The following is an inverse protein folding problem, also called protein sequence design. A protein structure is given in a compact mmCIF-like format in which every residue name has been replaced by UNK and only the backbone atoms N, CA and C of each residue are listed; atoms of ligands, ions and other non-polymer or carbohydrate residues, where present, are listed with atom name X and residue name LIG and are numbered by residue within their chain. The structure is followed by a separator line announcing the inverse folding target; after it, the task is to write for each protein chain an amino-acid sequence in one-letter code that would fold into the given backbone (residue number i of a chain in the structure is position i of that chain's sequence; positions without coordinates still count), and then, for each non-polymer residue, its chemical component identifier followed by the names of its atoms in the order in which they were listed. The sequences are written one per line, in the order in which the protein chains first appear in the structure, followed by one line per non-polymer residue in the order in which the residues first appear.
data_IF_666325476314
#
_entry.id   IF_666325476314
#
_cell.length_a   1.000
_cell.length_b   1.000
_cell.length_c   1.000
_cell.angle_alpha   90.00
_cell.angle_beta   90.00
_cell.angle_gamma   90.00
#
_symmetry.space_group_name_H-M   'P 1'
#
loop_
_entity.id
_entity.type
_entity.pdbx_description
1 polymer ?
#
# COMPACT_ATOMS: atom_id res chain seq x y z
N UNK A 1 -20.80 -4.57 9.29
CA UNK A 1 -20.06 -3.23 8.50
C UNK A 1 -18.83 -2.21 9.97
N UNK A 2 -18.93 -2.02 10.82
CA UNK A 2 -18.42 -1.66 12.40
C UNK A 2 -17.34 -2.35 12.59
N UNK A 3 -16.92 -3.59 12.16
CA UNK A 3 -16.35 -4.39 12.37
C UNK A 3 -15.43 -4.53 10.96
N UNK A 4 -16.29 -4.73 9.71
CA UNK A 4 -15.24 -4.61 8.94
C UNK A 4 -14.60 -2.87 8.69
N UNK A 5 -14.82 -1.98 8.51
CA UNK A 5 -14.33 -0.78 8.93
C UNK A 5 -13.09 -0.46 10.18
N UNK A 6 -13.03 -1.21 11.27
CA UNK A 6 -12.01 -1.64 12.32
C UNK A 6 -10.99 -2.41 11.87
N UNK A 7 -11.28 -3.76 10.93
CA UNK A 7 -10.41 -4.53 10.52
C UNK A 7 -9.68 -3.66 9.61
N UNK A 8 -10.01 -3.25 8.55
CA UNK A 8 -9.68 -1.96 7.54
C UNK A 8 -9.07 -0.71 8.40
N UNK A 9 -8.90 0.06 9.49
CA UNK A 9 -8.40 0.93 10.34
C UNK A 9 -6.78 0.42 10.72
N UNK A 10 -7.18 -1.29 11.91
CA UNK A 10 -6.05 -1.89 11.92
C UNK A 10 -4.92 -2.32 10.69
N UNK A 11 -5.35 -2.61 9.90
CA UNK A 11 -4.78 -2.91 8.85
C UNK A 11 -3.88 -1.92 8.05
N UNK A 12 -4.37 -1.09 7.93
CA UNK A 12 -3.90 0.76 7.82
C UNK A 12 -2.66 0.74 8.39
N UNK A 13 -3.06 0.67 9.93
CA UNK A 13 -1.54 0.94 10.99
C UNK A 13 -0.71 -0.01 10.74
N UNK A 14 -0.78 -1.08 10.55
CA UNK A 14 -0.01 -2.27 10.45
C UNK A 14 1.11 -1.89 9.08
N UNK A 15 0.37 -1.90 8.23
CA UNK A 15 1.25 -1.03 6.84
C UNK A 15 2.27 0.12 7.03
N UNK A 16 1.53 1.37 7.78
CA UNK A 16 2.34 2.12 8.06
C UNK A 16 3.54 2.02 9.22
N UNK A 17 3.53 1.05 9.90
CA UNK A 17 4.46 0.74 11.00
C UNK A 17 5.19 -0.45 10.17
N UNK A 18 4.53 -1.21 8.84
CA UNK A 18 5.75 -2.28 8.19
C UNK A 18 6.52 -0.90 7.64
N UNK A 19 5.94 0.12 6.91
CA UNK A 19 6.67 0.83 6.21
C UNK A 19 7.86 2.03 6.74
N UNK A 20 7.73 1.88 8.60
CA UNK A 20 8.66 2.67 9.45
C UNK A 20 9.62 1.84 9.36
N UNK A 21 9.36 0.25 9.96
CA UNK A 21 10.32 -1.12 10.44
C UNK A 21 11.16 -1.15 8.97
N UNK A 22 10.73 -1.10 7.91
CA UNK A 22 11.26 -1.47 6.61
C UNK A 22 12.50 0.02 6.54
N UNK A 23 12.12 0.95 6.79
CA UNK A 23 12.54 2.28 6.60
C UNK A 23 13.65 1.56 7.82
N UNK A 24 13.62 1.77 9.12
CA UNK A 24 14.86 1.54 10.22
C UNK A 24 15.49 0.16 9.55
N UNK A 25 15.17 -0.77 9.04
CA UNK A 25 16.02 -2.02 8.87
C UNK A 25 16.86 -1.64 7.22
N UNK A 26 16.74 -0.58 6.30
CA UNK A 26 17.39 -0.52 5.16
C UNK A 26 18.05 1.00 5.01
N UNK A 27 17.50 1.65 6.55
CA UNK A 27 18.14 3.13 6.61
C UNK A 27 17.90 3.47 4.87
N UNK A 28 16.41 3.68 4.05
CA UNK A 28 16.81 3.86 2.65
C UNK A 28 15.14 4.34 2.66
N UNK A 29 14.68 5.34 3.41
CA UNK A 29 13.22 5.71 2.82
C UNK A 29 13.14 6.76 1.42
N UNK A 30 14.04 7.11 0.80
CA UNK A 30 14.13 7.15 -0.68
C UNK A 30 14.05 5.83 -1.31
N UNK A 31 14.59 4.49 -1.23
CA UNK A 31 14.43 3.46 -1.87
C UNK A 31 12.94 3.18 -1.89
N UNK A 32 12.34 2.81 -0.55
CA UNK A 32 11.02 2.18 -0.04
C UNK A 32 10.02 3.26 -1.09
N UNK A 33 10.31 4.86 -1.05
CA UNK A 33 8.93 6.09 -1.45
C UNK A 33 9.41 5.32 -3.21
N UNK A 34 10.86 5.34 -3.78
CA UNK A 34 10.77 5.35 -5.12
C UNK A 34 9.74 3.88 -6.27
N UNK A 35 10.16 2.91 -5.02
CA UNK A 35 9.17 1.49 -5.26
C UNK A 35 7.72 2.13 -5.56
N UNK A 36 7.14 2.46 -4.30
CA UNK A 36 5.87 2.58 -4.11
C UNK A 36 5.52 3.90 -5.45
N UNK A 37 6.43 4.56 -5.81
CA UNK A 37 5.76 5.62 -7.19
C UNK A 37 5.93 5.00 -8.20
N UNK A 38 6.91 3.57 -8.60
CA UNK A 38 6.55 2.81 -9.72
C UNK A 38 5.52 2.26 -9.27
N UNK A 39 5.11 1.43 -8.21
CA UNK A 39 3.84 0.72 -8.05
C UNK A 39 2.63 1.62 -8.39
N UNK A 40 2.80 2.76 -7.93
CA UNK A 40 1.69 3.92 -7.53
C UNK A 40 1.22 4.55 -9.76
N UNK A 41 2.43 4.14 -10.60
CA UNK A 41 2.23 4.20 -12.06
C UNK A 41 2.01 3.04 -12.87
N UNK A 42 2.08 1.67 -11.97
CA UNK A 42 1.82 1.22 -13.08
C UNK A 42 0.10 1.01 -13.27
N UNK A 43 -0.10 0.69 -14.34
CA UNK A 43 -1.75 1.05 -14.75
C UNK A 43 -1.37 -0.69 -15.85
N UNK A 44 -0.84 -1.69 -15.32
CA UNK A 44 -1.15 -3.11 -15.88
C UNK A 44 -2.07 -3.38 -16.08
N UNK A 45 -2.98 -3.82 -17.37
CA UNK A 45 -4.36 -4.37 -16.98
C UNK A 45 -3.99 -6.02 -16.97
N UNK A 46 -4.71 -6.29 -16.14
CA UNK A 46 -4.35 -7.67 -16.05
C UNK A 46 -5.58 -8.26 -16.64
N UNK A 47 -5.35 -9.46 -17.77
CA UNK A 47 -6.32 -10.04 -18.89
C UNK A 47 -6.16 -11.22 -18.60
N UNK A 48 -6.24 -11.80 -17.31
CA UNK A 48 -6.44 -13.08 -16.83
C UNK A 48 -6.95 -12.39 -15.13
N UNK A 49 -8.51 -11.94 -15.07
CA UNK A 49 -9.22 -11.66 -14.19
C UNK A 49 -9.51 -12.94 -12.75
N UNK A 50 -9.33 -13.75 -12.66
CA UNK A 50 -10.40 -15.06 -11.51
C UNK A 50 -9.48 -14.83 -10.45
N UNK A 51 -10.59 -15.83 -9.29
CA UNK A 51 -10.05 -15.70 -8.27
C UNK A 51 -8.97 -17.13 -7.83
N UNK A 52 -8.89 -18.00 -8.87
CA UNK A 52 -7.75 -18.95 -8.74
C UNK A 52 -6.53 -18.58 -9.25
N UNK A 53 -6.45 -16.87 -10.01
CA UNK A 53 -5.24 -16.80 -10.14
C UNK A 53 -4.75 -15.59 -9.74
N UNK A 54 -5.69 -15.21 -8.82
CA UNK A 54 -5.34 -13.72 -7.80
C UNK A 54 -4.58 -13.84 -7.16
N UNK A 55 -4.18 -14.61 -6.04
CA UNK A 55 -3.00 -14.89 -5.25
C UNK A 55 -1.53 -14.94 -6.11
N UNK A 56 -1.32 -14.61 -7.14
CA UNK A 56 -0.32 -14.72 -8.09
C UNK A 56 0.50 -13.38 -7.96
N UNK A 57 -0.86 -12.48 -8.05
CA UNK A 57 -0.59 -11.21 -8.51
C UNK A 57 -0.01 -10.32 -7.44
N UNK A 58 0.82 -9.40 -7.27
CA UNK A 58 1.21 -8.49 -6.07
C UNK A 58 0.19 -7.98 -6.35
N UNK A 59 -0.89 -7.18 -7.08
CA UNK A 59 -2.17 -6.61 -6.48
C UNK A 59 -3.53 -7.55 -7.14
N UNK A 60 -4.29 -7.36 -6.12
CA UNK A 60 -5.56 -8.06 -6.60
C UNK A 60 -5.75 -7.86 -7.74
N UNK A 61 -6.01 -8.37 -9.29
CA UNK A 61 -6.67 -7.97 -10.08
C UNK A 61 -8.53 -7.61 -9.57
N UNK A 62 -9.40 -8.07 -8.89
CA UNK A 62 -10.51 -7.91 -8.35
C UNK A 62 -11.10 -6.66 -8.10
N UNK A 63 -9.76 -5.78 -7.09
CA UNK A 63 -10.36 -4.52 -6.71
C UNK A 63 -10.31 -3.20 -7.58
N UNK A 64 -10.95 -3.69 -7.87
CA UNK A 64 -12.21 -2.61 -8.53
C UNK A 64 -13.45 -1.93 -8.25
N UNK A 65 -13.40 -1.00 -7.23
CA UNK A 65 -14.14 0.25 -7.63
C UNK A 65 -13.94 0.96 -6.08
N UNK A 66 -14.14 2.27 -6.66
CA UNK A 66 -14.34 3.68 -5.73
C UNK A 66 -15.13 3.57 -4.04
N UNK A 67 -15.77 2.24 -3.93
CA UNK A 67 -16.18 1.70 -2.44
C UNK A 67 -14.99 1.22 -2.09
N UNK A 68 -14.08 1.03 -2.25
CA UNK A 68 -13.02 0.45 -1.51
C UNK A 68 -11.88 0.97 -0.90
N UNK A 69 -11.88 2.73 -1.02
CA UNK A 69 -11.43 3.50 0.04
C UNK A 69 -11.99 3.04 1.47
N UNK A 70 -13.04 2.91 2.09
CA UNK A 70 -13.50 2.68 3.41
C UNK A 70 -13.65 1.12 3.49
N UNK A 71 -13.25 0.05 2.43
CA UNK A 71 -12.49 -1.25 2.76
C UNK A 71 -11.11 -1.27 2.35
N UNK A 72 -10.98 -0.60 2.17
CA UNK A 72 -9.16 -1.00 1.62
C UNK A 72 -7.86 -1.42 3.23
N UNK A 73 -8.01 -2.26 2.99
CA UNK A 73 -6.91 -3.20 3.83
C UNK A 73 -5.45 -1.86 3.87
N UNK A 74 -5.04 -1.83 3.25
CA UNK A 74 -4.04 -0.42 3.12
C UNK A 74 -4.31 0.92 2.51
N UNK A 75 -3.49 1.63 3.37
CA UNK A 75 -3.58 3.02 2.64
C UNK A 75 -3.14 3.35 1.47
N UNK A 76 -4.16 4.81 1.21
CA UNK A 76 -3.53 5.26 -0.22
C UNK A 76 -2.26 5.10 -0.41
N UNK A 77 -1.52 4.89 -1.59
CA UNK A 77 -0.14 4.40 -2.19
C UNK A 77 0.57 5.88 -2.05
N UNK A 78 -0.38 7.17 -2.10
CA UNK A 78 0.22 8.35 -1.73
C UNK A 78 0.37 8.83 -0.46
N UNK A 79 -0.30 8.42 0.32
CA UNK A 79 -0.39 8.85 1.53
C UNK A 79 0.70 8.23 2.85
N UNK A 80 1.55 7.11 2.18
CA UNK A 80 2.60 6.38 2.40
C UNK A 80 3.62 7.06 1.43
N UNK A 81 3.44 7.23 0.29
CA UNK A 81 4.88 8.17 -0.18
C UNK A 81 5.33 9.34 0.31
N UNK A 82 3.93 10.52 0.83
CA UNK A 82 4.05 11.51 1.72
C UNK A 82 4.69 10.91 2.88
N UNK A 83 4.78 10.03 3.69
CA UNK A 83 4.94 9.80 5.09
C UNK A 83 6.70 9.21 4.50
N UNK A 84 6.85 9.12 3.83
CA UNK A 84 8.27 8.63 3.85
C UNK A 84 9.25 10.34 2.81
N UNK A 85 8.74 10.36 2.15
CA UNK A 85 9.13 11.82 2.02
C UNK A 85 9.50 12.50 3.24
N UNK A 86 8.47 12.57 4.24
CA UNK A 86 8.28 12.95 5.30
C UNK A 86 9.58 13.15 6.38
N UNK A 87 9.45 11.17 6.40
CA UNK A 87 10.91 10.33 6.94
C UNK A 87 12.62 11.34 6.73
N UNK A 88 12.66 11.10 5.22
CA UNK A 88 13.32 11.72 4.71
C UNK A 88 14.18 13.17 4.74
N UNK A 89 12.68 14.16 5.01
CA UNK A 89 13.16 15.33 5.74
C UNK A 89 13.81 15.39 7.09
N UNK A 90 13.47 15.20 7.70
CA UNK A 90 13.78 14.34 9.09
C UNK A 90 15.19 13.68 9.81
N UNK A 91 15.90 13.94 8.08
CA UNK A 91 17.05 13.53 8.36
C UNK A 91 16.74 11.58 8.97
N UNK A 92 15.81 10.83 9.35
CA UNK A 92 16.41 9.41 9.72
C UNK A 92 16.19 8.53 8.47
#
# INVERSE_FOLDING_TARGET
IAATLLKAAVSRKRESLADATAVSFTRNPAGLRSALEVLARDNTVVAARSSAVAHMYIESPLDASAASRLFATHPPIQERIATLRAMESSGI
#
